data_IF_104036442621
#
_entry.id   IF_104036442621
#
_cell.length_a   1.000
_cell.length_b   1.000
_cell.length_c   1.000
_cell.angle_alpha   90.00
_cell.angle_beta   90.00
_cell.angle_gamma   90.00
#
_symmetry.space_group_name_H-M   'P 1'
#
loop_
_entity.id
_entity.type
_entity.pdbx_description
1 polymer ?
#
# COMPACT_ATOMS: atom_id res chain seq x y z
N UNK A 1 -14.09 -8.71 -18.23
CA UNK A 1 -12.64 -8.19 -18.77
C UNK A 1 -12.07 -7.41 -18.33
N UNK A 2 -12.94 -6.00 -19.03
CA UNK A 2 -12.08 -5.22 -18.66
C UNK A 2 -11.98 -4.75 -17.09
N UNK A 3 -12.96 -5.05 -16.13
CA UNK A 3 -12.95 -4.89 -14.81
C UNK A 3 -11.77 -5.30 -14.11
N UNK A 4 -11.78 -6.53 -14.76
CA UNK A 4 -10.14 -7.57 -14.08
C UNK A 4 -9.06 -6.70 -14.34
N UNK A 5 -8.88 -6.39 -15.66
CA UNK A 5 -8.10 -5.28 -15.90
C UNK A 5 -7.51 -4.67 -15.23
N UNK A 6 -8.63 -3.18 -14.77
CA UNK A 6 -8.55 -2.24 -13.63
C UNK A 6 -8.40 -2.88 -12.09
N UNK A 7 -8.72 -3.99 -11.99
CA UNK A 7 -8.33 -4.38 -10.40
C UNK A 7 -6.98 -4.57 -10.48
N UNK A 8 -6.49 -5.20 -11.45
CA UNK A 8 -4.91 -5.36 -11.67
C UNK A 8 -3.97 -4.25 -11.50
N UNK A 9 -4.70 -2.87 -12.35
CA UNK A 9 -3.90 -2.22 -11.69
C UNK A 9 -3.96 -1.47 -10.73
N UNK A 10 -4.89 -1.22 -10.12
CA UNK A 10 -5.00 -1.02 -9.22
C UNK A 10 -4.23 -0.98 -7.70
N UNK A 11 -4.43 -2.64 -7.50
CA UNK A 11 -3.24 -3.56 -7.30
C UNK A 11 -2.35 -3.00 -6.97
N UNK A 12 -1.36 -2.73 -8.75
CA UNK A 12 -0.32 -2.74 -8.66
C UNK A 12 0.19 -1.19 -8.08
N UNK A 13 -0.58 -0.07 -8.36
CA UNK A 13 -0.65 1.08 -7.80
C UNK A 13 -0.45 1.32 -6.45
N UNK A 14 -1.32 -0.22 -5.42
CA UNK A 14 -1.27 0.03 -4.25
C UNK A 14 0.04 -0.79 -3.56
N UNK A 15 0.76 -1.44 -4.43
CA UNK A 15 2.09 -1.90 -4.27
C UNK A 15 3.03 -0.68 -4.32
N UNK A 16 2.98 -0.05 -5.38
CA UNK A 16 3.79 1.27 -5.41
C UNK A 16 4.01 2.03 -4.45
N UNK A 17 2.58 2.36 -3.77
CA UNK A 17 2.54 3.34 -2.98
C UNK A 17 2.90 2.73 -1.81
N UNK A 18 2.84 1.62 -1.46
CA UNK A 18 3.02 1.18 -0.13
C UNK A 18 4.71 1.04 -0.08
N UNK A 19 5.66 0.28 -1.26
CA UNK A 19 6.51 0.86 -1.33
C UNK A 19 7.24 1.29 -0.62
N UNK A 20 6.95 2.79 -1.29
CA UNK A 20 6.87 4.40 -1.16
C UNK A 20 6.99 4.56 -0.10
N UNK A 21 5.84 4.48 0.57
CA UNK A 21 5.57 5.07 2.04
C UNK A 21 6.80 3.85 2.88
N UNK A 22 7.26 2.45 2.57
CA UNK A 22 7.99 2.02 3.29
C UNK A 22 9.06 2.44 3.50
N UNK A 23 10.03 2.98 2.31
CA UNK A 23 10.91 3.56 1.84
C UNK A 23 11.10 5.09 2.98
N UNK A 24 9.89 5.68 2.80
CA UNK A 24 9.95 6.75 3.83
C UNK A 24 9.98 6.72 4.70
N UNK A 25 9.70 5.59 5.56
CA UNK A 25 9.05 5.29 6.81
C UNK A 25 10.55 4.56 7.51
N UNK A 26 11.24 3.79 6.58
CA UNK A 26 12.57 3.74 6.91
C UNK A 26 13.31 4.72 7.08
N UNK A 27 13.48 5.92 6.32
CA UNK A 27 14.32 7.29 5.91
C UNK A 27 13.73 7.73 7.99
N UNK A 28 12.46 7.87 7.88
CA UNK A 28 11.98 8.59 9.40
C UNK A 28 13.05 8.02 10.18
N UNK A 29 12.75 6.96 10.09
CA UNK A 29 13.01 5.72 11.61
C UNK A 29 14.22 6.24 11.99
N UNK A 30 15.56 5.92 10.75
CA UNK A 30 16.94 6.11 10.62
C UNK A 30 17.33 8.27 11.16
N UNK A 31 16.34 8.78 10.70
CA UNK A 31 16.76 10.03 11.13
C UNK A 31 16.27 10.27 12.37
N UNK A 32 15.11 9.33 13.26
CA UNK A 32 14.84 9.26 14.67
C UNK A 32 13.61 10.22 14.62
N UNK A 33 12.76 10.27 13.69
CA UNK A 33 11.42 10.94 13.48
C UNK A 33 10.26 9.83 13.79
N UNK A 34 10.20 9.74 14.99
CA UNK A 34 9.12 8.56 15.63
C UNK A 34 7.75 9.21 15.12
N UNK A 35 7.20 10.40 14.88
CA UNK A 35 5.75 10.50 14.71
C UNK A 35 5.46 10.27 13.43
N UNK A 36 6.38 10.58 12.71
CA UNK A 36 6.50 10.18 10.97
C UNK A 36 6.49 8.90 10.85
N UNK A 37 7.25 8.49 11.09
CA UNK A 37 6.96 7.01 10.89
C UNK A 37 6.11 5.98 11.83
N UNK A 38 5.35 6.72 12.56
CA UNK A 38 3.83 5.92 12.96
C UNK A 38 2.84 6.52 12.40
N UNK A 39 3.45 7.84 11.74
CA UNK A 39 2.07 8.27 10.22
C UNK A 39 2.09 6.93 9.23
N UNK A 40 3.44 6.95 8.82
CA UNK A 40 3.31 6.43 7.72
C UNK A 40 3.26 4.82 7.92
N UNK A 41 3.52 4.04 9.17
CA UNK A 41 3.06 3.10 9.34
C UNK A 41 1.46 2.51 9.05
N UNK A 42 0.67 3.76 9.48
CA UNK A 42 -1.09 3.65 9.86
C UNK A 42 -1.25 4.11 8.12
N UNK A 43 -0.62 4.57 7.19
CA UNK A 43 -0.58 4.72 5.77
C UNK A 43 -0.09 3.82 5.14
N UNK A 44 0.71 2.91 5.59
CA UNK A 44 0.72 1.39 5.29
C UNK A 44 -0.17 0.12 5.43
N UNK A 45 -0.50 0.16 6.47
CA UNK A 45 -1.50 -0.71 6.84
C UNK A 45 -2.89 -0.30 6.15
N UNK A 46 -3.09 0.94 5.73
CA UNK A 46 -4.33 1.04 5.39
C UNK A 46 -4.49 0.57 4.04
N UNK A 47 -3.33 1.38 3.40
CA UNK A 47 -2.85 1.00 1.85
C UNK A 47 -2.64 -1.03 1.40
N UNK A 48 -2.35 -1.28 2.67
CA UNK A 48 -2.56 -3.23 2.44
C UNK A 48 -3.72 -3.51 2.44
N UNK A 49 -4.57 -3.08 3.53
CA UNK A 49 -5.82 -3.23 3.70
C UNK A 49 -6.50 -2.95 2.06
N UNK A 50 -6.75 -2.09 1.59
CA UNK A 50 -7.06 -1.97 0.52
C UNK A 50 -6.84 -2.76 -1.12
N UNK A 51 -5.47 -2.96 -0.82
CA UNK A 51 -4.40 -4.20 -1.84
C UNK A 51 -5.71 -5.58 -1.65
N UNK A 52 -5.80 -5.96 -0.21
CA UNK A 52 -5.82 -7.45 0.14
C UNK A 52 -7.03 -7.62 -0.59
N UNK A 53 -8.42 -6.51 -0.15
CA UNK A 53 -9.76 -6.17 -0.64
C UNK A 53 -9.99 -6.03 -2.08
N UNK A 54 -8.51 -5.74 -2.36
CA UNK A 54 -8.67 -5.49 -4.49
C UNK A 54 -8.38 -7.09 -5.21
N UNK A 55 -7.22 -7.45 -4.50
CA UNK A 55 -6.86 -8.87 -4.67
C UNK A 55 -8.07 -9.98 -4.26
N UNK A 56 -8.86 -9.81 -3.54
CA UNK A 56 -9.84 -10.97 -3.19
C UNK A 56 -11.05 -10.88 -4.19
N UNK A 57 -10.96 -9.47 -4.39
CA UNK A 57 -12.05 -9.21 -5.46
C UNK A 57 -11.69 -9.99 -7.13
N UNK A 58 -10.55 -10.26 -7.25
CA UNK A 58 -9.63 -10.41 -8.66
C UNK A 58 -9.79 -12.03 -8.42
N UNK A 59 -9.67 -12.35 -7.24
CA UNK A 59 -9.80 -14.19 -7.17
C UNK A 59 -11.07 -14.43 -6.94
N UNK A 60 -12.51 -13.45 -6.98
CA UNK A 60 -13.58 -14.05 -7.19
C UNK A 60 -14.03 -14.24 -8.22
N UNK A 61 -13.66 -13.51 -9.18
CA UNK A 61 -13.63 -13.23 -10.64
C UNK A 61 -12.97 -14.51 -11.85
#
# INVERSE_FOLDING_TARGET
>A
MKRKKRLEKGVESLKEQIKVHEEKREKAKAEGKFELEGYYDKEINKLEQEREKKENQLEKQ
#
